data_IF_087963216619
#
_entry.id   IF_087963216619
#
_cell.length_a   1.000
_cell.length_b   1.000
_cell.length_c   1.000
_cell.angle_alpha   90.00
_cell.angle_beta   90.00
_cell.angle_gamma   90.00
#
_symmetry.space_group_name_H-M   'P 1'
#
loop_
_entity.id
_entity.type
_entity.pdbx_description
1 polymer ?
#
# COMPACT_ATOMS: atom_id res chain seq x y z
N UNK A 1 42.21 19.46 -73.95
CA UNK A 1 42.19 18.75 -73.25
C UNK A 1 42.17 18.29 -72.04
N UNK A 2 41.03 18.53 -71.27
CA UNK A 2 41.63 19.14 -69.69
C UNK A 2 40.34 18.00 -68.89
N UNK A 3 39.60 17.61 -69.19
CA UNK A 3 38.32 17.17 -68.82
C UNK A 3 38.42 15.53 -68.50
N UNK A 4 39.05 14.80 -67.79
CA UNK A 4 39.49 13.59 -67.67
C UNK A 4 39.56 13.28 -66.30
N UNK A 5 40.46 14.15 -65.38
CA UNK A 5 40.97 14.27 -64.08
C UNK A 5 40.40 14.36 -63.08
N UNK A 6 38.64 15.14 -63.33
CA UNK A 6 38.47 15.66 -61.70
C UNK A 6 36.78 14.93 -61.62
N UNK A 7 37.16 13.26 -62.04
CA UNK A 7 35.65 12.44 -62.06
C UNK A 7 35.94 11.22 -61.14
N UNK A 8 37.18 10.81 -60.68
CA UNK A 8 37.91 9.46 -59.85
C UNK A 8 37.97 10.24 -58.48
N UNK A 9 37.62 11.49 -57.81
CA UNK A 9 37.98 11.62 -56.79
C UNK A 9 36.49 11.96 -55.14
N UNK A 10 35.14 11.92 -56.54
CA UNK A 10 34.40 12.15 -55.70
C UNK A 10 33.46 10.99 -55.27
N UNK A 11 33.31 9.92 -55.97
CA UNK A 11 32.83 9.12 -55.65
C UNK A 11 33.24 7.93 -54.77
N UNK A 12 34.29 8.11 -53.85
CA UNK A 12 34.59 7.22 -52.82
C UNK A 12 34.79 8.15 -51.37
N UNK A 13 33.89 9.25 -51.36
CA UNK A 13 33.56 9.94 -49.94
C UNK A 13 32.65 9.56 -49.96
N UNK A 14 31.47 9.33 -50.99
CA UNK A 14 29.94 9.35 -50.43
C UNK A 14 29.75 8.14 -50.06
N UNK A 15 30.00 6.98 -50.71
CA UNK A 15 29.97 5.60 -50.07
C UNK A 15 31.12 4.93 -48.82
N UNK A 16 31.58 5.59 -47.96
CA UNK A 16 32.45 5.84 -46.75
C UNK A 16 31.80 6.00 -46.24
N UNK A 17 30.37 7.78 -45.94
CA UNK A 17 30.26 8.11 -45.02
C UNK A 17 28.49 7.49 -44.80
N UNK A 18 27.96 6.65 -46.09
CA UNK A 18 26.75 6.10 -46.06
C UNK A 18 26.51 4.64 -45.72
N UNK A 19 27.90 3.99 -45.27
CA UNK A 19 28.35 2.39 -44.71
C UNK A 19 28.63 2.84 -43.64
N UNK A 20 29.68 4.25 -42.72
CA UNK A 20 29.69 4.30 -41.49
C UNK A 20 27.99 5.00 -40.91
N UNK A 21 27.67 5.95 -41.66
CA UNK A 21 26.39 6.38 -40.81
C UNK A 21 25.72 4.97 -40.73
N UNK A 22 24.90 4.49 -41.69
CA UNK A 22 24.10 2.57 -41.41
C UNK A 22 25.07 2.15 -40.00
N UNK A 23 26.12 1.54 -40.05
CA UNK A 23 26.82 0.77 -38.87
C UNK A 23 26.47 1.65 -37.78
N UNK A 24 26.65 2.77 -37.37
CA UNK A 24 26.26 3.77 -36.57
C UNK A 24 24.82 3.49 -36.31
N UNK A 25 23.98 3.88 -36.86
CA UNK A 25 22.19 3.54 -36.87
C UNK A 25 22.19 2.25 -36.09
N UNK A 26 23.14 1.00 -36.77
CA UNK A 26 22.14 -0.52 -36.24
C UNK A 26 22.32 -0.66 -35.15
N UNK A 27 24.16 -0.21 -34.42
CA UNK A 27 24.71 0.00 -33.18
C UNK A 27 23.97 1.08 -32.26
N UNK A 28 23.80 2.46 -32.93
CA UNK A 28 22.68 2.87 -31.99
C UNK A 28 21.05 2.22 -31.59
N UNK A 29 20.63 1.68 -32.89
CA UNK A 29 19.24 0.59 -32.49
C UNK A 29 19.45 -0.19 -31.20
N UNK A 30 20.55 -1.21 -31.84
CA UNK A 30 21.10 -2.51 -30.74
C UNK A 30 21.20 -1.70 -29.41
N UNK A 31 22.18 -0.56 -29.11
CA UNK A 31 22.40 -0.10 -27.90
C UNK A 31 20.97 0.54 -27.33
N UNK A 32 20.26 0.98 -27.97
CA UNK A 32 18.66 1.56 -27.39
C UNK A 32 17.99 0.44 -26.71
N UNK A 33 17.92 -0.64 -27.66
CA UNK A 33 17.22 -1.12 -27.61
C UNK A 33 17.10 -2.20 -26.63
N UNK A 34 18.62 -2.71 -26.13
CA UNK A 34 19.11 -3.51 -24.97
C UNK A 34 18.90 -2.65 -23.97
N UNK A 35 18.84 -1.06 -23.89
CA UNK A 35 19.12 -0.07 -22.57
C UNK A 35 17.66 -0.54 -22.19
N UNK A 36 15.96 -0.09 -23.29
CA UNK A 36 14.77 -0.30 -23.11
C UNK A 36 14.52 -1.39 -22.35
N UNK A 37 15.13 -2.80 -22.65
CA UNK A 37 14.85 -3.93 -22.12
C UNK A 37 15.66 -4.03 -20.69
N UNK A 38 16.51 -3.43 -20.47
CA UNK A 38 17.42 -3.56 -19.77
C UNK A 38 16.57 -2.56 -18.25
N UNK A 39 16.26 -1.53 -18.50
CA UNK A 39 15.20 -0.56 -18.03
C UNK A 39 14.04 -1.29 -17.51
N UNK A 40 13.09 -1.99 -18.28
CA UNK A 40 11.94 -3.13 -18.35
C UNK A 40 12.05 -4.02 -17.07
N UNK A 41 13.05 -4.31 -17.45
CA UNK A 41 13.81 -5.97 -16.73
C UNK A 41 14.07 -5.26 -15.48
N UNK A 42 14.72 -4.08 -14.90
CA UNK A 42 14.87 -3.64 -13.79
C UNK A 42 13.76 -3.41 -13.12
N UNK A 43 12.89 -2.69 -13.42
CA UNK A 43 11.63 -1.91 -12.92
C UNK A 43 10.73 -3.30 -13.15
N UNK A 44 10.62 -4.53 -13.23
CA UNK A 44 9.64 -5.78 -13.19
C UNK A 44 10.51 -6.25 -11.85
N UNK A 45 11.91 -6.37 -11.93
CA UNK A 45 12.17 -6.98 -10.34
C UNK A 45 12.14 -6.19 -9.80
N UNK A 46 12.33 -5.12 -9.66
CA UNK A 46 11.76 -3.93 -8.62
C UNK A 46 9.94 -4.22 -8.29
N UNK A 47 9.38 -4.25 -8.96
CA UNK A 47 7.95 -4.52 -9.03
C UNK A 47 8.25 -6.05 -8.06
N UNK A 48 8.47 -6.63 -8.66
CA UNK A 48 8.22 -8.32 -7.94
C UNK A 48 8.79 -8.29 -6.66
N UNK A 49 9.87 -7.43 -6.12
CA UNK A 49 10.17 -7.80 -4.75
C UNK A 49 9.41 -6.54 -4.29
N UNK A 50 8.48 -5.35 -4.55
CA UNK A 50 7.64 -4.79 -3.73
C UNK A 50 6.71 -5.44 -3.66
N UNK A 51 5.93 -6.44 -4.46
CA UNK A 51 5.10 -7.64 -4.25
C UNK A 51 5.27 -8.56 -3.14
N UNK A 52 6.64 -8.68 -3.26
CA UNK A 52 6.95 -9.56 -1.81
C UNK A 52 6.87 -9.51 -0.20
N UNK A 53 7.23 -7.91 -0.54
CA UNK A 53 7.89 -7.31 0.70
C UNK A 53 6.12 -7.07 0.95
N UNK A 54 5.51 -6.62 0.25
CA UNK A 54 4.04 -6.09 1.06
C UNK A 54 3.17 -7.59 1.26
N UNK A 55 3.29 -8.70 0.88
CA UNK A 55 2.81 -9.95 1.17
C UNK A 55 3.47 -10.47 2.48
N UNK A 56 4.66 -10.40 2.53
CA UNK A 56 4.99 -10.70 4.09
C UNK A 56 4.55 -9.48 5.00
N UNK A 57 4.75 -8.13 4.86
CA UNK A 57 4.03 -7.40 5.56
C UNK A 57 2.15 -7.57 6.01
N UNK A 58 1.46 -7.92 4.90
CA UNK A 58 0.11 -8.61 4.83
C UNK A 58 -0.30 -9.72 5.96
N UNK A 59 1.03 -10.50 5.20
CA UNK A 59 0.70 -11.88 6.06
C UNK A 59 0.88 -11.61 7.74
N UNK A 60 1.92 -10.53 7.88
CA UNK A 60 1.96 -10.00 9.33
C UNK A 60 1.16 -9.46 10.15
N UNK A 61 0.67 -8.45 9.22
CA UNK A 61 -0.97 -7.87 9.97
C UNK A 61 -1.85 -8.84 9.99
N UNK A 62 -2.12 -9.67 9.14
CA UNK A 62 -2.95 -10.82 9.05
C UNK A 62 -3.07 -11.56 10.70
N UNK A 63 -1.84 -12.26 11.11
CA UNK A 63 -1.67 -13.12 12.21
C UNK A 63 -1.97 -12.04 13.24
N UNK A 64 -1.46 -10.56 13.29
CA UNK A 64 -1.39 -9.92 14.30
C UNK A 64 -3.29 -9.53 14.94
N UNK A 65 -3.81 -9.15 13.46
CA UNK A 65 -5.17 -9.34 13.49
C UNK A 65 -6.04 -10.69 13.96
N UNK A 66 -5.50 -11.67 13.30
CA UNK A 66 -6.13 -13.24 14.07
C UNK A 66 -5.75 -13.28 15.18
N UNK A 67 -4.70 -12.69 16.24
CA UNK A 67 -4.34 -13.43 17.50
C UNK A 67 -4.99 -12.16 18.47
N UNK A 68 -5.61 -10.79 17.98
CA UNK A 68 -6.25 -10.12 18.89
C UNK A 68 -8.26 -10.93 18.96
N UNK A 69 -8.98 -10.22 19.48
CA UNK A 69 -10.09 -10.34 20.02
C UNK A 69 -10.91 -9.25 18.53
N UNK A 70 -11.79 -9.98 17.65
CA UNK A 70 -12.06 -9.16 17.04
C UNK A 70 -13.02 -7.74 16.81
N UNK A 71 -12.80 -7.08 16.42
CA UNK A 71 -13.44 -5.61 16.49
C UNK A 71 -14.86 -5.92 16.59
N UNK A 72 -15.09 -7.12 15.69
CA UNK A 72 -16.71 -7.27 15.89
C UNK A 72 -17.36 -7.80 17.06
N UNK A 73 -16.34 -8.86 17.81
CA UNK A 73 -16.59 -9.44 19.28
C UNK A 73 -16.38 -8.27 20.44
N UNK A 74 -15.32 -7.05 20.07
CA UNK A 74 -14.78 -6.34 21.14
C UNK A 74 -16.66 -5.03 21.13
N UNK A 75 -17.06 -4.32 20.00
CA UNK A 75 -17.90 -3.97 20.14
C UNK A 75 -19.25 -4.32 20.28
N UNK A 76 -19.44 -5.93 20.10
CA UNK A 76 -20.58 -6.54 20.92
C UNK A 76 -20.43 -6.85 22.24
N UNK A 77 -19.20 -7.15 22.70
CA UNK A 77 -19.26 -7.01 24.37
C UNK A 77 -19.68 -5.42 25.15
N UNK A 78 -19.35 -4.11 23.68
CA UNK A 78 -19.06 -2.96 24.71
C UNK A 78 -21.16 -2.78 24.65
N UNK A 79 -21.32 -3.27 22.99
CA UNK A 79 -23.22 -3.25 23.87
C UNK A 79 -23.95 -3.73 24.77
N UNK A 80 -23.57 -4.75 24.90
CA UNK A 80 -24.06 -5.90 25.90
C UNK A 80 -23.47 -5.20 27.26
N UNK A 81 -22.22 -4.74 27.88
CA UNK A 81 -22.56 -3.74 28.63
C UNK A 81 -23.25 -2.86 28.56
N UNK A 82 -23.22 -1.93 28.20
CA UNK A 82 -24.02 -0.83 27.98
C UNK A 82 -25.20 -1.14 27.85
N UNK A 83 -26.25 -1.88 27.94
CA UNK A 83 -27.62 -2.81 27.79
C UNK A 83 -27.53 -3.10 29.17
N UNK A 84 -26.64 -3.42 29.68
CA UNK A 84 -26.58 -3.89 31.02
C UNK A 84 -26.58 -3.20 32.05
N UNK A 85 -25.73 -1.77 31.91
CA UNK A 85 -25.77 -0.61 32.83
C UNK A 85 -26.70 0.05 32.50
N UNK A 86 -27.57 0.34 31.82
CA UNK A 86 -28.79 1.21 30.88
C UNK A 86 -29.90 0.53 32.34
N UNK A 87 -30.01 -0.91 31.76
CA UNK A 87 -31.36 -1.62 32.48
C UNK A 87 -30.96 -1.52 34.46
N UNK A 88 -30.07 -1.47 34.72
CA UNK A 88 -29.85 -1.56 35.70
C UNK A 88 -29.76 0.10 36.22
N UNK A 89 -29.78 1.02 35.43
CA UNK A 89 -29.45 2.29 36.19
C UNK A 89 -31.40 2.51 36.24
N UNK A 90 -31.87 1.88 34.83
CA UNK A 90 -33.89 1.83 35.21
C UNK A 90 -33.70 1.53 36.72
N UNK A 91 -33.90 -0.01 36.57
CA UNK A 91 -33.69 -0.30 38.23
C UNK A 91 -33.79 0.60 39.60
N UNK A 92 -32.17 1.02 39.38
CA UNK A 92 -31.80 2.31 40.56
C UNK A 92 -32.62 3.37 40.70
N UNK A 93 -33.29 3.72 39.60
CA UNK A 93 -33.98 4.77 39.29
C UNK A 93 -35.49 4.80 39.83
N UNK A 94 -35.84 3.59 39.54
CA UNK A 94 -37.11 3.43 40.75
C UNK A 94 -37.18 2.31 41.66
N UNK A 95 -36.05 1.97 42.27
CA UNK A 95 -35.90 1.53 43.71
C UNK A 95 -35.32 2.91 44.56
N UNK A 96 -34.82 3.96 43.69
CA UNK A 96 -34.28 5.21 44.59
C UNK A 96 -35.94 6.03 44.91
N UNK A 97 -36.83 5.47 43.96
CA UNK A 97 -38.27 6.41 44.18
C UNK A 97 -39.15 5.77 45.14
N UNK A 98 -39.00 4.13 45.46
CA UNK A 98 -39.62 3.58 46.27
C UNK A 98 -38.69 3.78 47.63
N UNK A 99 -37.68 3.94 47.77
CA UNK A 99 -37.21 3.76 49.13
C UNK A 99 -36.86 5.57 49.53
N UNK A 100 -37.46 6.58 48.65
CA UNK A 100 -37.41 8.31 48.89
C UNK A 100 -35.55 8.32 49.26
N UNK A 101 -34.82 7.35 48.40
CA UNK A 101 -33.68 7.95 48.95
C UNK A 101 -32.91 8.20 47.42
N UNK A 102 -31.64 9.01 47.33
CA UNK A 102 -31.12 8.98 45.94
C UNK A 102 -30.49 8.20 44.88
N UNK A 103 -29.99 8.18 43.62
CA UNK A 103 -29.70 6.68 43.30
C UNK A 103 -28.21 6.88 43.83
N UNK A 104 -27.12 8.45 43.86
CA UNK A 104 -26.14 7.84 44.50
C UNK A 104 -25.92 7.40 46.26
N UNK A 105 -26.99 7.76 46.72
CA UNK A 105 -27.09 7.01 48.05
C UNK A 105 -26.92 5.41 48.02
N UNK A 106 -28.40 4.89 46.84
CA UNK A 106 -28.10 3.50 46.77
C UNK A 106 -26.05 3.44 46.07
N UNK A 107 -25.87 3.43 45.32
CA UNK A 107 -25.00 3.36 44.91
C UNK A 107 -23.89 2.98 46.41
N UNK A 108 -24.17 3.85 47.13
CA UNK A 108 -23.10 3.17 48.28
C UNK A 108 -23.22 2.21 49.30
N UNK A 109 -24.79 2.08 49.19
CA UNK A 109 -25.68 1.19 50.17
C UNK A 109 -25.60 -0.10 49.18
N UNK A 110 -25.43 -0.70 47.98
CA UNK A 110 -24.68 -1.78 47.30
C UNK A 110 -23.64 -1.62 46.78
N UNK A 111 -22.22 -1.05 47.42
CA UNK A 111 -21.15 -0.72 46.81
C UNK A 111 -21.20 -0.77 45.54
N UNK A 112 -21.64 0.01 44.59
CA UNK A 112 -21.49 0.17 43.55
C UNK A 112 -20.53 1.23 42.92
N UNK A 113 -19.66 1.27 41.75
CA UNK A 113 -19.39 2.44 41.24
C UNK A 113 -19.91 3.73 40.72
N UNK A 114 -19.09 4.72 40.80
CA UNK A 114 -20.34 6.15 40.83
C UNK A 114 -19.80 6.65 39.47
N UNK A 115 -18.96 5.63 38.30
CA UNK A 115 -18.16 6.69 37.79
C UNK A 115 -19.18 5.81 36.35
#
# INVERSE_FOLDING_TARGET
>A
MSNELEISLTENLGATAKRNSSSIIESTRNICTSTANHQSTKEYNELLQTEKELDEELKKLRMEIAEGPSVKDTMHDLHEYNDIKDSTQIVLGAMAEMYKSTVAQLHKTFNLPTD
#
